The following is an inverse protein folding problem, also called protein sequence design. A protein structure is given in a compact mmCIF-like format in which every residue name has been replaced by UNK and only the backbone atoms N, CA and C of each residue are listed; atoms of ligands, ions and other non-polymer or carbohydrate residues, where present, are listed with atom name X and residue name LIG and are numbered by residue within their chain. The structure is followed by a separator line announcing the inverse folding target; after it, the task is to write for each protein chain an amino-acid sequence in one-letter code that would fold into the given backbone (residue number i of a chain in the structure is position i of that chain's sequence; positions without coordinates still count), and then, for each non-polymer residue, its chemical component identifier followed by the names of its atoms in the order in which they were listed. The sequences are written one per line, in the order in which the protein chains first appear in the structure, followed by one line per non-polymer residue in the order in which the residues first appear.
data_IF_993877801641
#
_entry.id   IF_993877801641
#
_cell.length_a   1.000
_cell.length_b   1.000
_cell.length_c   1.000
_cell.angle_alpha   90.00
_cell.angle_beta   90.00
_cell.angle_gamma   90.00
#
_symmetry.space_group_name_H-M   'P 1'
#
loop_
_entity.id
_entity.type
_entity.pdbx_description
1 polymer ?
#
# COMPACT_ATOMS: atom_id res chain seq x y z
N UNK A 1 -9.44 -10.88 -3.65
CA UNK A 1 -9.03 -9.28 -4.61
C UNK A 1 -8.10 -8.67 -3.80
N UNK A 2 -7.22 -8.23 -3.39
CA UNK A 2 -6.24 -7.33 -2.74
C UNK A 2 -5.79 -6.51 -3.74
N UNK A 3 -6.98 -4.95 -3.94
CA UNK A 3 -6.56 -3.81 -4.63
C UNK A 3 -5.42 -3.12 -4.32
N UNK A 4 -4.59 -3.81 -3.34
CA UNK A 4 -2.88 -3.31 -3.34
C UNK A 4 -2.29 -4.33 -4.47
N UNK A 5 -2.53 -5.29 -4.40
CA UNK A 5 -1.68 -5.91 -5.34
C UNK A 5 -1.83 -5.15 -6.77
N UNK A 6 -3.02 -5.01 -7.19
CA UNK A 6 -3.43 -4.36 -8.42
C UNK A 6 -2.83 -2.90 -8.87
N UNK A 7 -2.51 -2.56 -7.49
CA UNK A 7 -1.89 -0.99 -7.50
C UNK A 7 -0.40 -1.35 -7.67
N UNK A 8 -0.14 -2.27 -6.72
CA UNK A 8 1.58 -2.89 -6.90
C UNK A 8 2.22 -2.99 -8.69
N UNK A 9 0.90 -3.70 -9.14
CA UNK A 9 1.18 -3.79 -10.25
C UNK A 9 1.55 -2.85 -11.52
N UNK A 10 0.59 -2.07 -10.95
CA UNK A 10 0.36 -0.57 -11.93
C UNK A 10 1.26 0.27 -11.84
N UNK A 11 2.17 0.74 -10.53
CA UNK A 11 2.96 1.88 -10.11
C UNK A 11 4.54 1.46 -9.81
N UNK A 12 4.37 0.18 -9.47
CA UNK A 12 5.78 -0.44 -9.00
C UNK A 12 6.67 -1.07 -10.35
N UNK A 13 7.59 -0.55 -10.36
CA UNK A 13 8.72 -1.11 -11.68
C UNK A 13 8.78 -2.44 -11.57
N UNK A 14 9.09 -3.03 -10.26
CA UNK A 14 9.03 -4.24 -9.78
C UNK A 14 8.50 -5.19 -9.04
N UNK A 15 8.34 -6.08 -8.99
CA UNK A 15 8.05 -6.94 -7.94
C UNK A 15 8.55 -7.17 -7.14
N UNK A 16 8.26 -6.08 -5.02
CA UNK A 16 9.18 -6.05 -3.69
C UNK A 16 10.11 -4.62 -4.24
N UNK A 17 9.87 -4.09 -5.38
CA UNK A 17 10.53 -2.90 -5.16
C UNK A 17 9.24 -1.57 -5.10
N UNK A 18 9.97 -0.54 -3.93
CA UNK A 18 9.05 0.72 -4.12
C UNK A 18 7.93 -0.09 -2.76
N UNK A 19 7.32 0.95 -2.06
CA UNK A 19 6.53 0.68 -1.26
C UNK A 19 5.19 1.83 -1.64
N UNK A 20 3.90 1.13 -1.14
CA UNK A 20 2.62 1.91 -1.61
C UNK A 20 2.39 2.69 0.24
N UNK A 21 2.10 3.93 -0.14
CA UNK A 21 1.24 4.50 1.43
C UNK A 21 -0.17 4.66 1.41
N UNK A 22 -0.50 4.43 2.83
CA UNK A 22 -1.99 4.38 2.36
C UNK A 22 -2.39 5.22 3.92
N UNK A 23 -3.24 6.09 3.66
CA UNK A 23 -4.15 6.62 4.99
C UNK A 23 -4.99 5.80 5.63
N UNK A 24 -5.06 6.20 6.84
CA UNK A 24 -5.86 4.81 8.02
C UNK A 24 -6.00 5.54 8.87
N UNK A 25 -6.98 5.29 9.32
CA UNK A 25 -7.68 5.62 11.15
C UNK A 25 -6.55 5.65 12.24
N UNK A 26 -5.65 4.94 11.93
CA UNK A 26 -4.55 5.28 12.63
C UNK A 26 -3.32 6.11 12.37
N UNK A 27 -3.35 7.02 11.34
CA UNK A 27 -2.22 7.61 10.68
C UNK A 27 -2.21 7.12 9.18
N UNK A 28 -0.70 7.67 8.67
CA UNK A 28 -0.51 7.07 7.08
C UNK A 28 0.61 6.10 7.74
N UNK A 29 0.57 4.99 6.59
CA UNK A 29 1.08 3.66 6.81
C UNK A 29 1.78 3.29 5.41
N UNK A 30 2.31 2.25 5.48
CA UNK A 30 2.50 1.13 4.30
C UNK A 30 1.34 0.19 4.26
N UNK A 31 1.07 -0.29 2.75
CA UNK A 31 0.08 -1.13 2.61
C UNK A 31 0.55 -3.16 3.47
N UNK A 32 1.71 -2.89 3.64
CA UNK A 32 1.88 -3.95 4.28
C UNK A 32 2.09 -4.02 6.16
N UNK A 33 1.97 -3.13 6.39
CA UNK A 33 1.52 -2.68 7.89
C UNK A 33 0.20 -2.34 8.07
N UNK A 34 -0.60 -1.99 7.28
CA UNK A 34 -1.90 -1.63 7.41
C UNK A 34 -2.74 -3.62 7.33
N UNK A 35 -2.12 -3.86 6.19
CA UNK A 35 -2.24 -5.70 6.08
C UNK A 35 -2.22 -6.63 7.12
N UNK A 36 -0.91 -6.03 8.08
CA UNK A 36 -0.68 -6.56 9.47
C UNK A 36 -1.66 -6.30 10.07
N UNK A 37 -1.81 -5.09 10.86
CA UNK A 37 -2.60 -4.67 11.90
C UNK A 37 -3.63 -4.70 10.98
N UNK A 38 -4.61 -5.38 10.14
CA UNK A 38 -5.86 -5.25 9.50
C UNK A 38 -6.79 -4.04 9.97
N UNK A 39 -5.73 -2.95 9.57
CA UNK A 39 -6.38 -1.59 9.20
C UNK A 39 -6.75 -1.23 7.66
N UNK A 40 -7.76 -1.07 7.26
CA UNK A 40 -8.00 -0.60 5.86
C UNK A 40 -7.84 0.78 5.88
N UNK A 41 -7.65 1.63 4.49
CA UNK A 41 -7.17 3.05 4.05
C UNK A 41 -7.56 3.41 2.65
N UNK A 42 -7.52 4.35 2.42
CA UNK A 42 -7.17 4.82 1.17
C UNK A 42 -5.61 5.05 0.41
N UNK A 43 -5.83 4.87 -0.76
CA UNK A 43 -4.06 5.15 -1.00
C UNK A 43 -3.46 6.78 -1.16
N UNK A 44 -2.27 6.75 -0.90
CA UNK A 44 -1.79 8.17 -0.22
C UNK A 44 -1.11 8.32 -1.73
N UNK A 45 0.06 7.34 -1.88
CA UNK A 45 0.79 7.12 -3.04
C UNK A 45 1.97 6.21 -3.25
N UNK A 46 3.10 6.34 -3.89
CA UNK A 46 3.75 5.10 -3.90
C UNK A 46 5.25 5.62 -3.91
N UNK A 47 6.41 5.14 -3.28
CA UNK A 47 7.41 5.41 -3.25
C UNK A 47 8.69 4.51 -3.90
N UNK A 48 9.53 4.63 -5.22
CA UNK A 48 10.27 3.99 -5.28
C UNK A 48 12.02 4.34 -5.24
#
# INVERSE_FOLDING_TARGET
NDEFEKWAKRYLPAQGFGEILVTTSQGVMTHSKARKEKVGGKLLGYVY
#
